data_IF_547020401032
#
_entry.id   IF_547020401032
#
_cell.length_a   1.000
_cell.length_b   1.000
_cell.length_c   1.000
_cell.angle_alpha   90.00
_cell.angle_beta   90.00
_cell.angle_gamma   90.00
#
_symmetry.space_group_name_H-M   'P 1'
#
loop_
_entity.id
_entity.type
_entity.pdbx_description
1 polymer ?
2 polymer ?
3 polymer ?
4 polymer ?
5 polymer ?
6 polymer ?
7 water ?
#
loop_
_entity_poly.entity_id
_entity_poly.type
_entity_poly.pdbx_seq_one_letter_code
_entity_poly.pdbx_strand_id
1 'polydeoxyribonucleotide' '(DG)(DG)(DG)(DG)(DG)(DG)(DG)(DC)(DT)(DA)(DT)(DA)(DA)(DA)(DA)(DG)(DG)' ?
2 'polydeoxyribonucleotide' '(DC)(DC)(DT)(DT)(DT)(DT)(DA)(DT)(DA)(DG)(DC)(DC)(DC)(DC)(DC)(DC)(DC)' ?
#
# COMPACT_ATOMS: atom_id res chain seq x y z
N UNK C 1 19.91 5.10 37.78
CA UNK C 1 19.03 6.12 37.17
C UNK C 1 17.54 5.82 37.31
N UNK C 2 16.80 6.92 37.43
CA UNK C 2 15.36 6.79 37.43
C UNK C 2 15.03 6.73 35.94
N UNK C 3 16.08 6.51 35.15
CA UNK C 3 15.99 6.44 33.71
C UNK C 3 15.79 4.99 33.28
N UNK C 4 14.70 4.76 32.56
CA UNK C 4 14.39 3.42 32.10
C UNK C 4 14.33 3.33 30.58
N UNK C 5 15.11 2.42 29.98
CA UNK C 5 15.08 2.31 28.51
C UNK C 5 13.67 1.85 28.07
N UNK C 6 13.12 2.53 27.08
CA UNK C 6 11.80 2.13 26.57
C UNK C 6 11.99 1.28 25.32
N UNK C 7 11.31 0.15 25.24
CA UNK C 7 11.42 -0.71 24.07
C UNK C 7 10.71 -0.03 22.91
N UNK C 8 11.35 -0.08 21.74
CA UNK C 8 10.83 0.59 20.56
C UNK C 8 10.54 -0.31 19.38
N UNK C 9 11.16 -1.48 19.34
CA UNK C 9 11.02 -2.38 18.21
C UNK C 9 11.50 -3.75 18.60
N UNK C 10 10.78 -4.74 18.12
CA UNK C 10 11.09 -6.12 18.36
C UNK C 10 10.86 -6.86 17.06
N UNK C 11 11.78 -7.76 16.72
CA UNK C 11 11.67 -8.59 15.54
C UNK C 11 11.59 -10.02 16.04
N UNK C 12 10.57 -10.74 15.61
CA UNK C 12 10.37 -12.12 16.00
C UNK C 12 10.12 -12.96 14.77
N UNK C 13 10.21 -14.27 14.93
CA UNK C 13 9.97 -15.13 13.80
C UNK C 13 9.14 -16.26 14.34
N UNK C 14 8.45 -16.96 13.45
CA UNK C 14 7.63 -18.08 13.84
C UNK C 14 7.42 -18.94 12.60
N UNK C 15 7.23 -20.23 12.80
CA UNK C 15 7.03 -21.14 11.71
C UNK C 15 5.58 -21.64 11.65
N UNK C 16 4.86 -21.24 10.61
CA UNK C 16 3.46 -21.65 10.45
C UNK C 16 3.36 -23.12 10.10
N UNK C 17 4.52 -23.72 9.80
CA UNK C 17 4.56 -25.15 9.51
C UNK C 17 3.97 -25.72 8.25
N UNK C 18 3.60 -24.89 7.28
CA UNK C 18 3.05 -25.41 6.04
C UNK C 18 3.32 -24.45 4.90
N UNK C 19 3.49 -24.99 3.70
CA UNK C 19 3.75 -24.16 2.53
C UNK C 19 2.59 -23.25 2.28
N UNK C 20 2.89 -22.03 1.84
CA UNK C 20 1.86 -21.03 1.58
C UNK C 20 1.83 -20.56 0.14
N UNK C 21 0.61 -20.38 -0.37
CA UNK C 21 0.37 -19.89 -1.72
C UNK C 21 0.27 -18.40 -1.50
N UNK C 22 1.36 -17.69 -1.73
CA UNK C 22 1.41 -16.25 -1.51
C UNK C 22 0.50 -15.39 -2.39
N UNK C 23 0.25 -15.85 -3.61
CA UNK C 23 -0.60 -15.09 -4.50
C UNK C 23 -2.01 -15.03 -3.91
N UNK C 24 -2.50 -16.19 -3.47
CA UNK C 24 -3.82 -16.27 -2.87
C UNK C 24 -3.95 -15.29 -1.70
N UNK C 25 -2.96 -15.34 -0.81
CA UNK C 25 -2.93 -14.48 0.37
C UNK C 25 -2.94 -13.00 -0.01
N UNK C 26 -2.14 -12.63 -1.01
CA UNK C 26 -2.08 -11.24 -1.42
C UNK C 26 -3.38 -10.73 -2.05
N UNK C 27 -4.10 -11.62 -2.72
CA UNK C 27 -5.34 -11.26 -3.37
C UNK C 27 -6.54 -11.20 -2.45
N UNK C 28 -6.57 -12.08 -1.44
CA UNK C 28 -7.69 -12.14 -0.51
C UNK C 28 -7.53 -11.42 0.84
N UNK C 29 -6.30 -11.30 1.33
CA UNK C 29 -6.08 -10.64 2.62
C UNK C 29 -6.05 -9.12 2.46
N UNK C 30 -6.41 -8.42 3.53
CA UNK C 30 -6.39 -6.97 3.47
C UNK C 30 -5.02 -6.46 3.90
N UNK C 31 -4.67 -5.28 3.43
CA UNK C 31 -3.41 -4.64 3.77
C UNK C 31 -2.21 -5.53 3.50
N UNK C 32 -2.13 -6.02 2.26
CA UNK C 32 -1.06 -6.90 1.84
C UNK C 32 -0.40 -6.40 0.56
N UNK C 33 0.91 -6.64 0.45
CA UNK C 33 1.69 -6.26 -0.71
C UNK C 33 2.47 -7.47 -1.17
N UNK C 34 2.43 -7.75 -2.46
CA UNK C 34 3.14 -8.88 -3.02
C UNK C 34 3.66 -8.51 -4.39
N UNK C 35 4.98 -8.48 -4.51
CA UNK C 35 5.66 -8.14 -5.74
C UNK C 35 6.86 -9.05 -5.85
N UNK C 36 6.65 -10.33 -6.14
CA UNK C 36 7.70 -11.33 -6.27
C UNK C 36 8.93 -10.95 -7.07
N UNK C 37 8.76 -10.10 -8.07
CA UNK C 37 9.88 -9.68 -8.89
C UNK C 37 10.88 -8.85 -8.09
N UNK C 38 10.40 -8.21 -7.03
CA UNK C 38 11.27 -7.38 -6.21
C UNK C 38 11.58 -7.99 -4.84
N UNK C 39 10.58 -8.62 -4.23
CA UNK C 39 10.75 -9.24 -2.92
C UNK C 39 9.87 -10.50 -2.90
N UNK C 40 10.47 -11.62 -2.53
CA UNK C 40 9.78 -12.91 -2.50
C UNK C 40 8.73 -13.13 -1.43
N UNK C 41 8.51 -12.15 -0.58
CA UNK C 41 7.53 -12.37 0.48
C UNK C 41 6.38 -11.38 0.49
N UNK C 42 5.27 -11.81 1.07
CA UNK C 42 4.14 -10.93 1.20
C UNK C 42 4.40 -10.04 2.41
N UNK C 43 4.12 -8.76 2.28
CA UNK C 43 4.27 -7.80 3.36
C UNK C 43 2.84 -7.44 3.81
N UNK C 44 2.50 -7.79 5.06
CA UNK C 44 1.18 -7.52 5.62
C UNK C 44 1.31 -6.68 6.90
N UNK C 45 0.34 -5.78 7.12
CA UNK C 45 0.32 -4.94 8.32
C UNK C 45 -1.01 -5.07 9.04
N UNK C 46 -1.01 -4.80 10.35
CA UNK C 46 -2.24 -4.78 11.14
C UNK C 46 -2.06 -3.59 12.03
N UNK C 47 -3.15 -3.11 12.60
CA UNK C 47 -3.08 -1.92 13.44
C UNK C 47 -2.92 -2.16 14.93
N UNK C 48 -3.25 -3.36 15.39
CA UNK C 48 -3.19 -3.64 16.81
C UNK C 48 -2.82 -5.08 17.11
N UNK C 49 -1.57 -5.30 17.55
CA UNK C 49 -0.57 -4.24 17.75
C UNK C 49 -0.10 -3.77 16.38
N UNK C 50 0.23 -2.49 16.26
CA UNK C 50 0.71 -1.93 15.02
C UNK C 50 2.07 -2.56 14.67
N UNK C 51 2.04 -3.49 13.70
CA UNK C 51 3.22 -4.21 13.24
C UNK C 51 3.15 -4.60 11.75
N UNK C 52 4.31 -5.00 11.22
CA UNK C 52 4.44 -5.42 9.83
C UNK C 52 5.04 -6.82 9.82
N UNK C 53 4.45 -7.70 9.02
CA UNK C 53 4.92 -9.06 8.90
C UNK C 53 5.48 -9.31 7.50
N UNK C 54 6.38 -10.28 7.41
CA UNK C 54 7.00 -10.69 6.16
C UNK C 54 6.64 -12.14 6.14
N UNK C 55 5.82 -12.55 5.18
CA UNK C 55 5.40 -13.94 5.13
C UNK C 55 5.99 -14.64 3.91
N UNK C 56 6.70 -15.73 4.14
CA UNK C 56 7.35 -16.47 3.08
C UNK C 56 6.57 -17.71 2.68
N UNK C 57 6.71 -18.11 1.42
CA UNK C 57 5.97 -19.26 0.91
C UNK C 57 6.34 -20.53 1.63
N UNK C 58 7.45 -20.48 2.37
CA UNK C 58 7.88 -21.66 3.12
C UNK C 58 6.96 -21.84 4.32
N UNK C 59 6.37 -20.74 4.78
CA UNK C 59 5.50 -20.82 5.93
C UNK C 59 6.14 -20.10 7.12
N UNK C 60 7.38 -19.66 6.93
CA UNK C 60 8.06 -18.94 7.98
C UNK C 60 7.70 -17.49 7.84
N UNK C 61 7.68 -16.80 8.97
CA UNK C 61 7.28 -15.42 9.00
C UNK C 61 8.13 -14.58 9.94
N UNK C 62 8.27 -13.30 9.64
CA UNK C 62 9.01 -12.38 10.46
C UNK C 62 8.01 -11.32 10.89
N UNK C 63 8.00 -10.96 12.17
CA UNK C 63 7.10 -9.95 12.71
C UNK C 63 7.91 -8.79 13.25
N UNK C 64 7.60 -7.59 12.80
CA UNK C 64 8.35 -6.42 13.22
C UNK C 64 7.50 -5.29 13.75
N UNK C 65 8.16 -4.37 14.46
CA UNK C 65 7.50 -3.18 14.97
C UNK C 65 6.85 -3.14 16.34
N UNK C 66 6.58 -4.29 16.93
CA UNK C 66 5.96 -4.34 18.25
C UNK C 66 6.88 -3.75 19.33
N UNK C 67 6.29 -3.24 20.42
CA UNK C 67 7.06 -2.65 21.49
C UNK C 67 7.13 -3.45 22.78
N UNK C 68 6.66 -4.70 22.75
CA UNK C 68 6.72 -5.54 23.94
C UNK C 68 6.71 -6.97 23.46
N UNK C 69 7.26 -7.88 24.26
CA UNK C 69 7.31 -9.30 23.92
C UNK C 69 5.90 -9.83 23.67
N UNK C 70 4.99 -9.46 24.57
CA UNK C 70 3.62 -9.91 24.44
C UNK C 70 2.98 -9.35 23.16
N UNK C 71 3.21 -8.10 22.83
CA UNK C 71 2.66 -7.54 21.60
C UNK C 71 3.22 -8.26 20.37
N UNK C 72 4.49 -8.65 20.48
CA UNK C 72 5.12 -9.35 19.36
C UNK C 72 4.50 -10.71 19.12
N UNK C 73 4.25 -11.44 20.19
CA UNK C 73 3.67 -12.75 20.04
C UNK C 73 2.20 -12.64 19.60
N UNK C 74 1.47 -11.67 20.17
CA UNK C 74 0.06 -11.48 19.82
C UNK C 74 -0.05 -11.17 18.32
N UNK C 75 0.70 -10.16 17.88
CA UNK C 75 0.71 -9.76 16.48
C UNK C 75 0.94 -10.96 15.59
N UNK C 76 1.99 -11.73 15.87
CA UNK C 76 2.30 -12.90 15.07
C UNK C 76 1.16 -13.90 15.07
N UNK C 77 0.47 -14.01 16.20
CA UNK C 77 -0.67 -14.94 16.31
C UNK C 77 -1.79 -14.48 15.36
N UNK C 78 -1.99 -13.18 15.25
CA UNK C 78 -3.02 -12.62 14.40
C UNK C 78 -2.69 -12.85 12.92
N UNK C 79 -1.45 -12.59 12.54
CA UNK C 79 -1.03 -12.83 11.17
C UNK C 79 -1.29 -14.26 10.86
N UNK C 80 -0.93 -15.14 11.80
CA UNK C 80 -1.13 -16.57 11.58
C UNK C 80 -2.61 -16.94 11.49
N UNK C 81 -3.45 -16.20 12.20
CA UNK C 81 -4.88 -16.47 12.18
C UNK C 81 -5.46 -16.01 10.83
N UNK C 82 -4.95 -14.90 10.31
CA UNK C 82 -5.41 -14.39 9.02
C UNK C 82 -5.14 -15.48 7.98
N UNK C 83 -3.89 -15.92 7.91
CA UNK C 83 -3.48 -16.97 6.98
C UNK C 83 -4.35 -18.21 7.20
N UNK C 84 -4.60 -18.51 8.46
CA UNK C 84 -5.40 -19.68 8.81
C UNK C 84 -6.81 -19.58 8.22
N UNK C 85 -7.43 -18.42 8.37
CA UNK C 85 -8.78 -18.20 7.88
C UNK C 85 -8.91 -18.19 6.35
N UNK C 86 -7.81 -17.96 5.65
CA UNK C 86 -7.87 -17.96 4.19
C UNK C 86 -7.82 -19.38 3.68
N UNK C 87 -7.84 -20.34 4.62
CA UNK C 87 -7.84 -21.74 4.22
C UNK C 87 -6.58 -22.57 4.40
N UNK C 88 -5.50 -21.99 4.92
CA UNK C 88 -4.27 -22.78 5.10
C UNK C 88 -4.19 -23.31 6.55
N UNK C 89 -3.77 -24.56 6.72
CA UNK C 89 -3.63 -25.22 8.03
C UNK C 89 -2.44 -24.73 8.85
N UNK C 90 -2.36 -23.43 9.05
CA UNK C 90 -1.26 -22.84 9.80
C UNK C 90 -1.15 -23.30 11.26
N UNK C 91 0.10 -23.49 11.70
CA UNK C 91 0.39 -23.85 13.08
C UNK C 91 1.12 -22.63 13.65
N UNK C 92 1.75 -22.79 14.81
CA UNK C 92 2.47 -21.67 15.40
C UNK C 92 3.70 -22.26 16.10
N UNK C 93 4.65 -22.69 15.29
CA UNK C 93 5.85 -23.34 15.78
C UNK C 93 7.08 -22.48 15.99
N UNK C 94 7.77 -22.77 17.10
CA UNK C 94 9.01 -22.10 17.45
C UNK C 94 9.02 -20.60 17.39
N UNK C 95 8.03 -19.95 18.00
CA UNK C 95 8.02 -18.50 18.01
C UNK C 95 9.31 -18.10 18.74
N UNK C 96 9.91 -16.99 18.34
CA UNK C 96 11.15 -16.57 18.99
C UNK C 96 11.50 -15.14 18.68
N UNK C 97 11.81 -14.40 19.74
CA UNK C 97 12.20 -13.02 19.60
C UNK C 97 13.66 -13.07 19.14
N UNK C 98 13.99 -12.29 18.10
CA UNK C 98 15.32 -12.31 17.52
C UNK C 98 16.10 -11.04 17.81
N UNK C 99 15.40 -9.93 18.02
CA UNK C 99 16.07 -8.68 18.25
C UNK C 99 15.15 -7.71 18.95
N UNK C 100 15.72 -6.87 19.81
CA UNK C 100 14.97 -5.89 20.58
C UNK C 100 15.76 -4.61 20.61
N UNK C 101 15.05 -3.50 20.46
CA UNK C 101 15.60 -2.18 20.41
C UNK C 101 15.01 -1.31 21.51
N UNK C 102 15.88 -0.57 22.19
CA UNK C 102 15.46 0.30 23.26
C UNK C 102 16.07 1.66 23.06
N UNK C 103 15.54 2.64 23.76
CA UNK C 103 16.08 3.98 23.63
C UNK C 103 15.80 4.74 24.91
N UNK C 104 16.59 5.79 25.15
CA UNK C 104 16.38 6.61 26.33
C UNK C 104 17.22 7.86 26.27
N UNK C 105 17.06 8.71 27.27
CA UNK C 105 17.76 9.99 27.34
C UNK C 105 18.43 10.18 28.69
N UNK C 106 19.74 10.43 28.70
CA UNK C 106 20.45 10.64 29.97
C UNK C 106 20.28 12.07 30.45
N UNK C 107 19.59 12.88 29.64
CA UNK C 107 19.30 14.26 29.98
C UNK C 107 20.47 15.23 30.08
N UNK C 108 21.60 14.91 29.45
CA UNK C 108 22.76 15.81 29.47
C UNK C 108 23.67 15.54 28.27
N UNK C 109 24.39 16.56 27.80
CA UNK C 109 25.30 16.43 26.65
C UNK C 109 26.48 15.52 26.93
N UNK C 110 27.10 15.02 25.87
CA UNK C 110 28.22 14.10 26.01
C UNK C 110 29.42 14.47 25.16
N UNK C 111 30.62 14.26 25.70
CA UNK C 111 31.86 14.53 24.99
C UNK C 111 32.15 13.25 24.22
N UNK C 112 31.61 13.12 23.01
CA UNK C 112 31.82 11.91 22.23
C UNK C 112 33.28 11.64 21.91
N UNK C 113 33.97 12.63 21.35
CA UNK C 113 35.38 12.49 20.99
C UNK C 113 36.19 12.01 22.19
N UNK C 114 35.80 12.47 23.38
CA UNK C 114 36.50 12.06 24.57
C UNK C 114 36.23 10.60 24.86
N UNK C 115 34.97 10.21 24.76
CA UNK C 115 34.57 8.83 25.03
C UNK C 115 35.23 7.84 24.08
N UNK C 116 35.27 8.18 22.79
CA UNK C 116 35.89 7.26 21.82
C UNK C 116 37.40 7.16 22.00
N UNK C 117 38.03 8.24 22.43
CA UNK C 117 39.48 8.24 22.64
C UNK C 117 39.87 7.32 23.79
N UNK C 118 39.05 7.26 24.83
CA UNK C 118 39.35 6.42 25.99
C UNK C 118 38.74 5.04 25.91
N UNK C 119 37.84 4.81 24.95
CA UNK C 119 37.20 3.51 24.81
C UNK C 119 37.37 2.99 23.38
N UNK C 120 38.60 3.08 22.89
CA UNK C 120 38.98 2.67 21.56
C UNK C 120 38.75 1.19 21.25
N UNK C 121 38.68 0.35 22.27
CA UNK C 121 38.49 -1.08 22.02
C UNK C 121 37.01 -1.51 21.98
N UNK C 122 36.10 -0.58 22.25
CA UNK C 122 34.67 -0.90 22.23
C UNK C 122 33.87 0.00 21.31
N UNK C 123 34.43 1.15 20.96
CA UNK C 123 33.69 2.07 20.13
C UNK C 123 34.41 2.62 18.94
N UNK C 124 33.66 3.36 18.13
CA UNK C 124 34.17 3.99 16.95
C UNK C 124 33.26 5.18 16.76
N UNK C 125 33.80 6.28 16.27
CA UNK C 125 33.02 7.48 16.09
C UNK C 125 33.56 8.32 14.95
N UNK C 126 32.79 8.41 13.88
CA UNK C 126 33.19 9.19 12.72
C UNK C 126 32.06 10.15 12.38
N UNK C 127 32.07 11.33 13.02
CA UNK C 127 31.10 12.42 12.89
C UNK C 127 30.65 12.76 11.48
N UNK C 128 31.59 12.75 10.53
CA UNK C 128 31.25 13.07 9.15
C UNK C 128 30.39 11.99 8.52
N UNK C 129 30.61 10.75 8.93
CA UNK C 129 29.89 9.59 8.41
C UNK C 129 28.50 9.41 9.04
N UNK C 130 28.47 9.40 10.37
CA UNK C 130 27.25 9.23 11.16
C UNK C 130 27.48 9.98 12.46
N UNK C 131 26.59 10.91 12.81
CA UNK C 131 26.75 11.69 14.05
C UNK C 131 26.72 10.96 15.39
N UNK C 132 26.47 9.66 15.36
CA UNK C 132 26.43 8.92 16.61
C UNK C 132 27.63 8.02 16.87
N UNK C 133 28.01 7.89 18.14
CA UNK C 133 29.13 7.04 18.49
C UNK C 133 28.57 5.64 18.64
N UNK C 134 29.26 4.66 18.08
CA UNK C 134 28.84 3.27 18.15
C UNK C 134 29.68 2.53 19.18
N UNK C 135 29.01 2.01 20.22
CA UNK C 135 29.68 1.30 21.31
C UNK C 135 29.28 -0.15 21.34
N UNK C 136 30.24 -1.03 21.06
CA UNK C 136 29.95 -2.45 21.06
C UNK C 136 30.30 -3.07 22.41
N UNK C 137 29.28 -3.19 23.25
CA UNK C 137 29.46 -3.75 24.57
C UNK C 137 29.63 -5.26 24.49
N UNK C 138 30.50 -5.79 25.35
CA UNK C 138 30.75 -7.22 25.36
C UNK C 138 29.78 -7.97 26.26
N UNK C 139 29.44 -7.37 27.38
CA UNK C 139 28.51 -8.00 28.31
C UNK C 139 27.50 -7.00 28.83
N UNK C 140 26.24 -7.13 28.42
CA UNK C 140 25.79 -8.19 27.50
C UNK C 140 26.25 -7.80 26.09
N UNK C 141 26.07 -8.68 25.11
CA UNK C 141 26.49 -8.36 23.75
C UNK C 141 25.42 -7.45 23.14
N UNK C 142 25.61 -6.16 23.29
CA UNK C 142 24.64 -5.17 22.84
C UNK C 142 25.36 -4.03 22.18
N UNK C 143 24.75 -3.46 21.14
CA UNK C 143 25.36 -2.33 20.44
C UNK C 143 24.60 -1.08 20.80
N UNK C 144 25.31 -0.04 21.21
CA UNK C 144 24.65 1.19 21.57
C UNK C 144 25.02 2.30 20.61
N UNK C 145 24.09 3.21 20.38
CA UNK C 145 24.34 4.36 19.53
C UNK C 145 24.19 5.51 20.50
N UNK C 146 25.26 6.25 20.71
CA UNK C 146 25.25 7.34 21.66
C UNK C 146 25.43 8.66 20.96
N UNK C 147 24.56 9.62 21.27
CA UNK C 147 24.62 10.91 20.63
C UNK C 147 25.01 12.01 21.61
N UNK C 148 25.56 13.09 21.09
CA UNK C 148 25.99 14.19 21.94
C UNK C 148 24.82 14.80 22.69
N UNK C 149 23.63 14.67 22.11
CA UNK C 149 22.42 15.21 22.73
C UNK C 149 22.15 14.48 24.05
N UNK C 150 22.65 13.25 24.16
CA UNK C 150 22.44 12.49 25.36
C UNK C 150 21.48 11.35 25.10
N UNK C 151 20.89 11.35 23.90
CA UNK C 151 19.96 10.31 23.50
C UNK C 151 20.73 9.03 23.24
N UNK C 152 20.18 7.90 23.65
CA UNK C 152 20.83 6.61 23.49
C UNK C 152 19.93 5.54 22.88
N UNK C 153 20.48 4.74 21.97
CA UNK C 153 19.75 3.65 21.37
C UNK C 153 20.50 2.38 21.68
N UNK C 154 19.77 1.33 22.02
CA UNK C 154 20.39 0.05 22.31
C UNK C 154 19.72 -1.00 21.44
N UNK C 155 20.52 -1.81 20.76
CA UNK C 155 19.95 -2.85 19.92
C UNK C 155 20.81 -4.10 19.94
N UNK C 156 20.23 -5.21 19.48
CA UNK C 156 20.94 -6.47 19.43
C UNK C 156 20.49 -7.46 20.49
N UNK C 157 19.64 -7.00 21.40
CA UNK C 157 19.13 -7.86 22.47
C UNK C 157 18.21 -8.99 22.05
N UNK C 158 18.33 -10.11 22.76
CA UNK C 158 17.48 -11.27 22.56
C UNK C 158 16.40 -11.28 23.67
N UNK C 159 16.68 -10.56 24.76
CA UNK C 159 15.75 -10.46 25.89
C UNK C 159 15.81 -9.08 26.49
N UNK C 160 14.73 -8.69 27.16
CA UNK C 160 14.63 -7.38 27.78
C UNK C 160 15.75 -7.04 28.79
N UNK C 161 16.18 -8.02 29.56
CA UNK C 161 17.22 -7.80 30.58
C UNK C 161 18.53 -7.26 29.98
N UNK C 162 18.92 -7.78 28.81
CA UNK C 162 20.14 -7.31 28.17
C UNK C 162 20.08 -5.83 27.89
N UNK C 163 18.89 -5.33 27.53
CA UNK C 163 18.74 -3.91 27.25
C UNK C 163 18.96 -3.06 28.50
N UNK C 164 18.31 -3.46 29.59
CA UNK C 164 18.40 -2.77 30.87
C UNK C 164 19.85 -2.86 31.40
N UNK C 165 20.39 -4.07 31.37
CA UNK C 165 21.75 -4.30 31.83
C UNK C 165 22.78 -3.47 31.06
N UNK C 166 22.64 -3.42 29.73
CA UNK C 166 23.58 -2.65 28.93
C UNK C 166 23.51 -1.17 29.26
N UNK C 167 22.31 -0.66 29.53
CA UNK C 167 22.19 0.76 29.85
C UNK C 167 22.72 1.08 31.26
N UNK C 168 22.58 0.14 32.19
CA UNK C 168 23.09 0.34 33.54
C UNK C 168 24.62 0.37 33.45
N UNK C 169 25.18 -0.43 32.54
CA UNK C 169 26.62 -0.47 32.35
C UNK C 169 27.15 0.82 31.74
N UNK C 170 26.45 1.34 30.74
CA UNK C 170 26.90 2.55 30.06
C UNK C 170 26.65 3.87 30.78
N UNK C 171 25.66 3.91 31.67
CA UNK C 171 25.32 5.16 32.33
C UNK C 171 26.46 5.84 33.08
N UNK C 172 27.16 5.10 33.97
CA UNK C 172 28.27 5.74 34.69
C UNK C 172 29.40 6.14 33.76
N UNK C 173 29.60 5.38 32.68
CA UNK C 173 30.64 5.71 31.72
C UNK C 173 30.28 7.05 31.08
N UNK C 174 29.01 7.21 30.74
CA UNK C 174 28.54 8.43 30.12
C UNK C 174 28.59 9.63 31.06
N UNK C 175 28.30 9.41 32.34
CA UNK C 175 28.35 10.51 33.29
C UNK C 175 29.79 11.04 33.32
N UNK C 176 30.74 10.13 33.10
CA UNK C 176 32.14 10.51 33.10
C UNK C 176 32.52 11.45 31.97
N UNK C 177 31.59 11.67 31.03
CA UNK C 177 31.88 12.57 29.91
C UNK C 177 30.82 13.63 29.70
N UNK C 178 30.06 13.92 30.74
CA UNK C 178 29.03 14.94 30.64
C UNK C 178 29.64 16.26 30.18
N UNK C 179 28.84 17.14 29.61
CA UNK C 179 29.35 18.42 29.16
C UNK C 179 29.01 19.60 30.05
N UNK C 180 30.07 20.11 30.67
CA UNK C 180 30.02 21.24 31.59
C UNK C 180 29.31 22.46 30.99
N UNK D 8 -17.79 19.16 -19.94
CA UNK D 8 -16.65 18.63 -20.75
C UNK D 8 -16.59 17.10 -20.65
N UNK D 9 -17.55 16.51 -19.94
CA UNK D 9 -17.60 15.07 -19.78
C UNK D 9 -18.58 14.42 -20.78
N UNK D 10 -19.77 15.02 -20.95
CA UNK D 10 -20.68 14.38 -21.91
C UNK D 10 -19.99 14.39 -23.26
N UNK D 11 -19.22 15.44 -23.50
CA UNK D 11 -18.47 15.61 -24.73
C UNK D 11 -17.51 14.45 -24.98
N UNK D 12 -16.73 14.09 -23.96
CA UNK D 12 -15.78 13.00 -24.10
C UNK D 12 -16.51 11.71 -24.41
N UNK D 13 -17.62 11.48 -23.71
CA UNK D 13 -18.40 10.27 -23.91
C UNK D 13 -18.93 10.21 -25.35
N UNK D 14 -19.46 11.32 -25.85
CA UNK D 14 -19.96 11.33 -27.22
C UNK D 14 -18.78 10.96 -28.09
N UNK D 15 -17.68 11.67 -27.86
CA UNK D 15 -16.45 11.46 -28.60
C UNK D 15 -16.05 9.99 -28.65
N UNK D 16 -16.05 9.34 -27.48
CA UNK D 16 -15.68 7.94 -27.42
C UNK D 16 -16.69 7.02 -28.09
N UNK D 17 -17.98 7.29 -27.85
CA UNK D 17 -19.01 6.47 -28.46
C UNK D 17 -18.90 6.55 -29.99
N UNK D 18 -18.73 7.75 -30.50
CA UNK D 18 -18.60 7.95 -31.94
C UNK D 18 -17.42 7.15 -32.48
N UNK D 19 -16.25 7.37 -31.90
CA UNK D 19 -15.05 6.67 -32.31
C UNK D 19 -15.22 5.15 -32.27
N UNK D 20 -15.75 4.64 -31.16
CA UNK D 20 -15.94 3.20 -31.03
C UNK D 20 -16.91 2.67 -32.09
N UNK D 21 -18.05 3.34 -32.24
CA UNK D 21 -19.04 2.92 -33.22
C UNK D 21 -18.43 2.92 -34.61
N UNK D 22 -17.76 4.01 -34.97
CA UNK D 22 -17.12 4.08 -36.28
C UNK D 22 -16.07 2.99 -36.44
N UNK D 23 -15.28 2.75 -35.40
CA UNK D 23 -14.23 1.74 -35.47
C UNK D 23 -14.65 0.28 -35.46
N UNK D 24 -15.90 -0.02 -35.14
CA UNK D 24 -16.34 -1.42 -35.14
C UNK D 24 -17.24 -1.76 -36.33
N UNK D 25 -17.65 -0.74 -37.07
CA UNK D 25 -18.51 -0.93 -38.24
C UNK D 25 -17.98 -2.03 -39.14
N UNK D 26 -16.71 -1.93 -39.56
CA UNK D 26 -16.13 -2.95 -40.42
C UNK D 26 -16.15 -4.33 -39.81
N UNK D 27 -15.96 -4.41 -38.50
CA UNK D 27 -15.95 -5.71 -37.83
C UNK D 27 -17.34 -6.32 -37.90
N UNK D 28 -18.36 -5.50 -37.68
CA UNK D 28 -19.74 -5.98 -37.76
C UNK D 28 -19.99 -6.48 -39.18
N UNK D 29 -19.56 -5.68 -40.15
CA UNK D 29 -19.74 -6.02 -41.56
C UNK D 29 -19.00 -7.31 -41.91
N UNK D 30 -17.75 -7.43 -41.46
CA UNK D 30 -16.96 -8.63 -41.74
C UNK D 30 -17.59 -9.87 -41.12
N UNK D 31 -18.35 -9.66 -40.05
CA UNK D 31 -19.01 -10.76 -39.37
C UNK D 31 -20.37 -11.07 -40.00
N UNK D 32 -20.83 -10.17 -40.86
CA UNK D 32 -22.11 -10.39 -41.51
C UNK D 32 -23.28 -9.89 -40.68
N UNK D 33 -23.00 -8.97 -39.77
CA UNK D 33 -24.04 -8.41 -38.93
C UNK D 33 -24.59 -7.15 -39.60
N UNK D 34 -25.90 -7.09 -39.72
CA UNK D 34 -26.56 -5.95 -40.35
C UNK D 34 -26.19 -4.66 -39.63
N UNK D 35 -25.93 -3.62 -40.41
CA UNK D 35 -25.55 -2.34 -39.84
C UNK D 35 -26.63 -1.80 -38.90
N UNK D 36 -27.85 -2.33 -39.00
CA UNK D 36 -28.92 -1.88 -38.11
C UNK D 36 -28.56 -2.26 -36.67
N UNK D 37 -27.99 -3.44 -36.49
CA UNK D 37 -27.60 -3.90 -35.16
C UNK D 37 -26.59 -2.92 -34.57
N UNK D 38 -25.65 -2.45 -35.40
CA UNK D 38 -24.65 -1.51 -34.93
C UNK D 38 -25.35 -0.28 -34.35
N UNK D 39 -26.33 0.24 -35.08
CA UNK D 39 -27.05 1.42 -34.62
C UNK D 39 -27.85 1.14 -33.36
N UNK D 40 -28.32 -0.10 -33.20
CA UNK D 40 -29.06 -0.44 -32.01
C UNK D 40 -28.08 -0.35 -30.83
N UNK D 41 -26.86 -0.85 -31.04
CA UNK D 41 -25.82 -0.81 -30.01
C UNK D 41 -25.64 0.62 -29.55
N UNK D 42 -25.34 1.51 -30.48
CA UNK D 42 -25.15 2.91 -30.14
C UNK D 42 -26.32 3.47 -29.35
N UNK D 43 -27.54 3.14 -29.79
CA UNK D 43 -28.74 3.63 -29.13
C UNK D 43 -28.86 3.06 -27.72
N UNK D 44 -28.72 1.74 -27.59
CA UNK D 44 -28.79 1.08 -26.29
C UNK D 44 -27.77 1.74 -25.35
N UNK D 45 -26.55 1.87 -25.86
CA UNK D 45 -25.45 2.46 -25.13
C UNK D 45 -25.68 3.91 -24.69
N UNK D 46 -26.06 4.77 -25.62
CA UNK D 46 -26.29 6.18 -25.31
C UNK D 46 -27.42 6.36 -24.30
N UNK D 47 -28.48 5.57 -24.44
CA UNK D 47 -29.61 5.69 -23.55
C UNK D 47 -29.29 5.18 -22.16
N UNK D 48 -28.43 4.17 -22.06
CA UNK D 48 -28.07 3.66 -20.76
C UNK D 48 -27.30 4.72 -19.99
N UNK D 49 -26.56 5.56 -20.72
CA UNK D 49 -25.82 6.64 -20.09
C UNK D 49 -26.82 7.56 -19.41
N UNK D 50 -27.93 7.85 -20.10
CA UNK D 50 -28.96 8.69 -19.53
C UNK D 50 -29.71 7.93 -18.45
N UNK E 30 -26.70 5.39 -2.75
CA UNK E 30 -26.89 4.92 -4.13
C UNK E 30 -25.62 4.38 -4.79
N UNK E 31 -24.69 5.27 -5.06
CA UNK E 31 -23.43 4.94 -5.73
C UNK E 31 -22.29 4.27 -4.99
N UNK E 32 -21.57 3.41 -5.70
CA UNK E 32 -20.35 2.83 -5.17
C UNK E 32 -19.34 3.82 -5.72
N UNK E 33 -18.80 4.62 -4.82
CA UNK E 33 -17.82 5.60 -5.21
C UNK E 33 -16.57 4.82 -5.63
N UNK E 34 -16.16 5.03 -6.88
CA UNK E 34 -15.00 4.33 -7.39
C UNK E 34 -14.14 5.23 -8.24
N UNK E 35 -12.86 4.93 -8.25
CA UNK E 35 -11.90 5.66 -9.05
C UNK E 35 -11.08 4.59 -9.74
N UNK E 36 -11.01 4.68 -11.06
CA UNK E 36 -10.24 3.73 -11.83
C UNK E 36 -9.23 4.60 -12.55
N UNK E 37 -7.96 4.32 -12.31
CA UNK E 37 -6.90 5.12 -12.90
C UNK E 37 -5.61 4.35 -12.98
N UNK E 38 -4.54 5.10 -13.18
CA UNK E 38 -3.19 4.55 -13.27
C UNK E 38 -2.38 5.36 -12.28
N UNK E 39 -1.34 4.75 -11.71
CA UNK E 39 -0.53 5.45 -10.73
C UNK E 39 0.86 5.82 -11.24
N UNK E 40 1.35 6.98 -10.81
CA UNK E 40 2.68 7.42 -11.18
C UNK E 40 3.59 6.98 -10.05
N UNK E 41 3.25 7.40 -8.83
CA UNK E 41 4.03 7.04 -7.65
C UNK E 41 3.14 6.90 -6.43
N UNK E 42 3.34 5.82 -5.68
CA UNK E 42 2.59 5.60 -4.45
C UNK E 42 3.70 5.62 -3.41
N UNK E 43 3.51 6.36 -2.34
CA UNK E 43 4.50 6.49 -1.30
C UNK E 43 3.97 6.36 0.12
N UNK E 44 4.80 5.78 0.99
CA UNK E 44 4.45 5.60 2.39
C UNK E 44 5.61 5.80 3.38
N UNK E 45 5.33 6.44 4.52
CA UNK E 45 6.29 6.66 5.58
C UNK E 45 5.48 6.39 6.85
N UNK E 46 5.92 5.42 7.62
CA UNK E 46 5.15 5.09 8.81
C UNK E 46 3.75 4.81 8.28
N UNK E 47 2.72 5.44 8.86
CA UNK E 47 1.36 5.21 8.38
C UNK E 47 0.85 6.37 7.53
N UNK E 48 1.76 7.11 6.90
CA UNK E 48 1.39 8.23 6.03
C UNK E 48 1.54 7.84 4.56
N UNK E 49 0.43 7.84 3.83
CA UNK E 49 0.49 7.49 2.42
C UNK E 49 0.22 8.72 1.55
N UNK E 50 0.89 8.78 0.40
CA UNK E 50 0.69 9.87 -0.55
C UNK E 50 0.47 9.21 -1.90
N UNK E 51 -0.56 9.64 -2.62
CA UNK E 51 -0.85 9.04 -3.91
C UNK E 51 -0.68 10.02 -5.06
N UNK E 52 0.03 9.60 -6.09
CA UNK E 52 0.23 10.41 -7.28
C UNK E 52 -0.43 9.64 -8.43
N UNK E 53 -1.67 10.03 -8.73
CA UNK E 53 -2.46 9.36 -9.77
C UNK E 53 -2.70 10.18 -11.04
N UNK E 54 -3.12 9.49 -12.11
CA UNK E 54 -3.39 10.14 -13.39
C UNK E 54 -4.45 9.38 -14.22
N UNK E 55 -4.93 10.04 -15.27
CA UNK E 55 -5.93 9.46 -16.17
C UNK E 55 -6.99 8.68 -15.42
N UNK E 56 -7.79 9.37 -14.62
CA UNK E 56 -8.81 8.67 -13.86
C UNK E 56 -10.25 9.07 -14.11
N UNK E 57 -11.14 8.09 -14.01
CA UNK E 57 -12.56 8.31 -14.18
C UNK E 57 -13.20 7.99 -12.84
N UNK E 58 -13.83 8.99 -12.24
CA UNK E 58 -14.46 8.81 -10.93
C UNK E 58 -15.97 8.91 -10.97
N UNK E 59 -16.61 8.15 -10.09
CA UNK E 59 -18.06 8.18 -9.94
C UNK E 59 -18.28 8.38 -8.45
N UNK E 60 -18.47 9.63 -8.06
CA UNK E 60 -18.68 9.99 -6.67
C UNK E 60 -20.10 10.48 -6.40
N UNK E 61 -20.76 9.85 -5.44
CA UNK E 61 -22.12 10.21 -5.07
C UNK E 61 -23.12 10.03 -6.20
N UNK E 62 -22.70 9.37 -7.27
CA UNK E 62 -23.57 9.13 -8.41
C UNK E 62 -23.15 9.88 -9.65
N UNK E 63 -22.39 10.94 -9.46
CA UNK E 63 -21.91 11.75 -10.59
C UNK E 63 -20.61 11.19 -11.14
N UNK E 64 -20.29 11.55 -12.37
CA UNK E 64 -19.07 11.09 -13.05
C UNK E 64 -18.04 12.21 -13.21
N UNK E 65 -16.79 11.95 -12.84
CA UNK E 65 -15.74 12.96 -12.97
C UNK E 65 -14.50 12.37 -13.64
N UNK E 66 -13.63 13.25 -14.12
CA UNK E 66 -12.38 12.81 -14.77
C UNK E 66 -11.22 13.71 -14.38
N UNK E 67 -10.01 13.15 -14.38
CA UNK E 67 -8.81 13.92 -14.05
C UNK E 67 -7.62 13.40 -14.82
N UNK E 68 -6.67 14.29 -15.10
CA UNK E 68 -5.46 13.90 -15.80
C UNK E 68 -4.45 13.57 -14.70
N UNK E 69 -4.64 14.22 -13.56
CA UNK E 69 -3.78 14.04 -12.40
C UNK E 69 -4.56 14.20 -11.10
N UNK E 70 -4.26 13.34 -10.14
CA UNK E 70 -4.90 13.39 -8.83
C UNK E 70 -3.84 13.15 -7.76
N UNK E 71 -3.81 14.02 -6.77
CA UNK E 71 -2.85 13.91 -5.66
C UNK E 71 -3.63 13.78 -4.36
N UNK E 72 -3.32 12.75 -3.59
CA UNK E 72 -4.03 12.54 -2.34
C UNK E 72 -3.17 12.21 -1.13
N UNK E 73 -3.79 12.33 0.04
CA UNK E 73 -3.13 12.05 1.33
C UNK E 73 -4.05 11.27 2.25
N UNK E 74 -3.50 10.29 2.94
CA UNK E 74 -4.29 9.51 3.87
C UNK E 74 -3.44 8.82 4.94
N UNK E 75 -4.03 8.67 6.12
CA UNK E 75 -3.36 8.00 7.22
C UNK E 75 -4.02 6.64 7.33
N UNK E 76 -3.22 5.62 7.61
CA UNK E 76 -3.73 4.26 7.72
C UNK E 76 -3.88 3.85 9.18
N UNK F 2 -4.98 -1.36 -21.28
CA UNK F 2 -5.53 -1.64 -19.92
C UNK F 2 -7.06 -1.75 -19.96
N UNK F 3 -7.58 -2.91 -19.57
CA UNK F 3 -9.02 -3.13 -19.52
C UNK F 3 -9.51 -2.50 -18.22
N UNK F 4 -8.78 -1.45 -17.84
CA UNK F 4 -9.00 -0.68 -16.64
C UNK F 4 -10.33 0.07 -16.58
N UNK F 5 -10.67 0.76 -17.66
CA UNK F 5 -11.88 1.56 -17.71
C UNK F 5 -13.19 0.91 -18.10
N UNK F 6 -13.27 -0.41 -18.02
CA UNK F 6 -14.50 -1.10 -18.36
C UNK F 6 -15.56 -1.00 -17.27
N UNK F 7 -15.15 -0.99 -16.00
CA UNK F 7 -16.15 -0.87 -14.94
C UNK F 7 -16.29 0.59 -14.53
N UNK F 8 -16.77 1.38 -15.48
CA UNK F 8 -17.02 2.80 -15.30
C UNK F 8 -18.44 2.94 -15.84
N UNK F 9 -19.05 4.11 -15.68
CA UNK F 9 -20.40 4.29 -16.20
C UNK F 9 -20.36 3.96 -17.68
N UNK F 10 -19.48 4.66 -18.39
CA UNK F 10 -19.29 4.49 -19.83
C UNK F 10 -19.09 3.03 -20.21
N UNK F 11 -18.10 2.39 -19.59
CA UNK F 11 -17.80 1.00 -19.90
C UNK F 11 -18.86 -0.02 -19.55
N UNK F 12 -19.56 0.16 -18.43
CA UNK F 12 -20.59 -0.79 -18.04
C UNK F 12 -21.84 -0.67 -18.89
N UNK F 13 -22.24 0.56 -19.21
CA UNK F 13 -23.41 0.75 -20.05
C UNK F 13 -23.14 0.01 -21.36
N UNK F 14 -21.90 0.06 -21.82
CA UNK F 14 -21.50 -0.62 -23.05
C UNK F 14 -21.67 -2.14 -22.94
N UNK F 15 -21.11 -2.72 -21.88
CA UNK F 15 -21.19 -4.16 -21.68
C UNK F 15 -22.62 -4.65 -21.56
N UNK F 16 -23.45 -3.87 -20.87
CA UNK F 16 -24.85 -4.23 -20.69
C UNK F 16 -25.53 -4.24 -22.05
N UNK F 17 -25.26 -3.21 -22.83
CA UNK F 17 -25.85 -3.11 -24.16
C UNK F 17 -25.42 -4.33 -24.98
N UNK F 18 -24.15 -4.70 -24.87
CA UNK F 18 -23.63 -5.85 -25.60
C UNK F 18 -24.28 -7.16 -25.17
N UNK F 19 -24.42 -7.36 -23.87
CA UNK F 19 -25.02 -8.58 -23.35
C UNK F 19 -26.43 -8.79 -23.90
N UNK F 20 -27.18 -7.71 -23.99
CA UNK F 20 -28.54 -7.78 -24.53
C UNK F 20 -28.45 -8.36 -25.93
N UNK F 21 -27.69 -7.67 -26.78
CA UNK F 21 -27.50 -8.09 -28.16
C UNK F 21 -27.02 -9.53 -28.23
N UNK F 22 -26.28 -9.96 -27.21
CA UNK F 22 -25.79 -11.33 -27.17
C UNK F 22 -26.96 -12.21 -26.77
N UNK F 23 -27.74 -11.73 -25.81
CA UNK F 23 -28.89 -12.45 -25.30
C UNK F 23 -29.91 -12.69 -26.41
N UNK F 24 -30.23 -11.65 -27.16
CA UNK F 24 -31.19 -11.78 -28.26
C UNK F 24 -30.51 -12.35 -29.50
N UNK F 25 -29.30 -12.88 -29.30
CA UNK F 25 -28.51 -13.48 -30.38
C UNK F 25 -28.20 -12.60 -31.58
N UNK F 26 -28.25 -11.28 -31.40
CA UNK F 26 -27.97 -10.38 -32.52
C UNK F 26 -26.49 -10.25 -32.83
N UNK F 27 -25.64 -10.53 -31.84
CA UNK F 27 -24.20 -10.49 -32.02
C UNK F 27 -23.60 -11.65 -31.24
N UNK F 28 -22.41 -12.09 -31.63
CA UNK F 28 -21.76 -13.20 -30.93
C UNK F 28 -20.92 -12.64 -29.78
N UNK F 29 -20.53 -13.49 -28.83
CA UNK F 29 -19.71 -13.02 -27.71
C UNK F 29 -18.37 -12.49 -28.24
N UNK F 30 -17.83 -13.19 -29.23
CA UNK F 30 -16.56 -12.80 -29.84
C UNK F 30 -16.62 -11.38 -30.36
N UNK F 31 -17.72 -11.04 -31.03
CA UNK F 31 -17.89 -9.70 -31.58
C UNK F 31 -17.95 -8.69 -30.44
N UNK F 32 -18.65 -9.06 -29.37
CA UNK F 32 -18.78 -8.20 -28.19
C UNK F 32 -17.39 -7.94 -27.61
N UNK F 33 -16.59 -9.00 -27.51
CA UNK F 33 -15.24 -8.87 -26.99
C UNK F 33 -14.44 -7.91 -27.87
N UNK F 34 -14.60 -8.05 -29.18
CA UNK F 34 -13.91 -7.18 -30.12
C UNK F 34 -14.31 -5.73 -29.94
N UNK F 35 -15.57 -5.49 -29.57
CA UNK F 35 -16.05 -4.13 -29.36
C UNK F 35 -15.42 -3.54 -28.09
N UNK F 36 -15.35 -4.36 -27.04
CA UNK F 36 -14.77 -3.94 -25.78
C UNK F 36 -13.31 -3.59 -26.01
N UNK F 37 -12.62 -4.42 -26.79
CA UNK F 37 -11.22 -4.15 -27.10
C UNK F 37 -11.10 -2.78 -27.74
N UNK F 38 -12.01 -2.48 -28.66
CA UNK F 38 -12.00 -1.19 -29.33
C UNK F 38 -12.23 -0.08 -28.32
N UNK F 39 -13.10 -0.35 -27.35
CA UNK F 39 -13.42 0.63 -26.32
C UNK F 39 -12.18 0.95 -25.48
N UNK F 40 -11.43 -0.08 -25.09
CA UNK F 40 -10.23 0.14 -24.28
C UNK F 40 -9.29 1.14 -24.95
N UNK F 41 -8.97 0.89 -26.23
CA UNK F 41 -8.09 1.79 -26.97
C UNK F 41 -8.65 3.20 -27.02
N UNK F 42 -9.96 3.30 -27.25
CA UNK F 42 -10.63 4.59 -27.36
C UNK F 42 -10.72 5.41 -26.07
N UNK F 43 -11.03 4.77 -24.95
CA UNK F 43 -11.13 5.50 -23.69
C UNK F 43 -9.74 5.93 -23.21
N UNK F 44 -8.77 5.04 -23.34
CA UNK F 44 -7.40 5.33 -22.95
C UNK F 44 -6.88 6.53 -23.73
N UNK F 45 -7.05 6.47 -25.05
CA UNK F 45 -6.60 7.55 -25.93
C UNK F 45 -7.25 8.89 -25.61
N UNK F 46 -8.55 8.88 -25.36
CA UNK F 46 -9.29 10.10 -25.06
C UNK F 46 -8.86 10.74 -23.73
N UNK F 47 -8.55 9.91 -22.74
CA UNK F 47 -8.13 10.42 -21.43
C UNK F 47 -6.81 11.16 -21.47
N UNK F 48 -5.79 10.52 -22.04
CA UNK F 48 -4.47 11.10 -22.12
C UNK F 48 -4.40 12.36 -22.99
N UNK F 49 -5.06 12.34 -24.13
CA UNK F 49 -5.03 13.49 -25.05
C UNK F 49 -6.09 14.56 -24.80
N UNK F 50 -7.28 14.16 -24.34
CA UNK F 50 -8.35 15.11 -24.12
C UNK F 50 -8.39 15.82 -22.76
N UNK F 51 -8.70 15.08 -21.69
CA UNK F 51 -8.78 15.69 -20.36
C UNK F 51 -7.41 16.21 -19.93
N UNK F 52 -7.40 17.27 -19.11
CA UNK F 52 -6.13 17.86 -18.67
C UNK F 52 -6.19 18.66 -17.37
N UNK F 53 -7.10 18.30 -16.46
CA UNK F 53 -7.23 19.02 -15.20
C UNK F 53 -6.66 18.25 -14.01
N UNK F 54 -6.45 18.95 -12.90
CA UNK F 54 -5.90 18.34 -11.69
C UNK F 54 -6.90 18.26 -10.54
N UNK F 55 -6.78 17.19 -9.76
CA UNK F 55 -7.65 16.95 -8.61
C UNK F 55 -6.81 16.65 -7.37
N UNK F 56 -7.41 16.83 -6.20
CA UNK F 56 -6.72 16.56 -4.95
C UNK F 56 -7.68 15.90 -3.97
N UNK F 57 -7.17 14.96 -3.16
CA UNK F 57 -8.03 14.29 -2.20
C UNK F 57 -7.32 13.92 -0.91
N UNK F 58 -8.08 13.92 0.18
CA UNK F 58 -7.53 13.59 1.49
C UNK F 58 -8.56 12.76 2.24
N UNK F 59 -8.07 11.85 3.07
CA UNK F 59 -8.95 11.00 3.83
C UNK F 59 -8.15 10.01 4.65
N UNK F 60 -8.83 9.03 5.23
CA UNK F 60 -8.15 8.03 6.02
C UNK F 60 -8.13 6.75 5.20
N UNK F 61 -6.97 6.11 5.15
CA UNK F 61 -6.82 4.87 4.42
C UNK F 61 -7.29 3.71 5.28
N UNK F 62 -8.25 2.97 4.76
CA UNK F 62 -8.84 1.84 5.45
C UNK F 62 -8.09 0.56 5.07
N UNK F 63 -7.86 0.37 3.78
CA UNK F 63 -7.14 -0.80 3.29
C UNK F 63 -6.35 -0.50 2.04
N UNK F 64 -5.37 -1.35 1.77
CA UNK F 64 -4.54 -1.22 0.59
C UNK F 64 -4.16 -2.63 0.19
N UNK F 65 -3.86 -2.80 -1.08
CA UNK F 65 -3.46 -4.09 -1.59
C UNK F 65 -2.65 -3.81 -2.84
N UNK F 66 -1.66 -4.65 -3.06
CA UNK F 66 -0.80 -4.51 -4.22
C UNK F 66 -0.42 -5.92 -4.64
N UNK F 67 -0.85 -6.27 -5.85
CA UNK F 67 -0.57 -7.58 -6.40
C UNK F 67 -0.65 -7.37 -7.91
N UNK F 68 0.09 -8.15 -8.69
CA UNK F 68 0.07 -7.97 -10.14
C UNK F 68 0.28 -6.51 -10.54
N UNK F 69 1.10 -5.80 -9.78
CA UNK F 69 1.39 -4.40 -10.06
C UNK F 69 0.17 -3.49 -10.09
N UNK F 70 -0.90 -3.91 -9.42
CA UNK F 70 -2.13 -3.13 -9.36
C UNK F 70 -2.49 -2.76 -7.91
N UNK F 71 -2.60 -1.48 -7.64
CA UNK F 71 -2.97 -1.01 -6.31
C UNK F 71 -4.48 -0.85 -6.18
N UNK F 72 -5.01 -1.33 -5.06
CA UNK F 72 -6.44 -1.23 -4.75
C UNK F 72 -6.56 -0.65 -3.34
N UNK F 73 -7.07 0.57 -3.23
CA UNK F 73 -7.24 1.22 -1.95
C UNK F 73 -8.71 1.39 -1.61
N UNK F 74 -8.99 1.76 -0.37
CA UNK F 74 -10.33 2.03 0.11
C UNK F 74 -10.13 3.11 1.16
N UNK F 75 -10.58 4.33 0.84
CA UNK F 75 -10.46 5.47 1.75
C UNK F 75 -11.81 5.74 2.39
N UNK F 76 -11.80 6.33 3.59
CA UNK F 76 -13.04 6.67 4.30
C UNK F 76 -13.01 8.16 4.57
N UNK F 77 -14.20 8.76 4.62
CA UNK F 77 -14.34 10.19 4.87
C UNK F 77 -13.36 11.00 4.02
N UNK F 78 -13.48 10.84 2.71
CA UNK F 78 -12.61 11.52 1.76
C UNK F 78 -13.16 12.86 1.28
N UNK F 79 -12.25 13.73 0.84
CA UNK F 79 -12.59 15.04 0.33
C UNK F 79 -11.88 15.30 -0.99
N UNK F 80 -12.60 15.12 -2.09
CA UNK F 80 -12.01 15.35 -3.40
C UNK F 80 -12.09 16.84 -3.72
N UNK F 81 -10.92 17.40 -3.98
CA UNK F 81 -10.79 18.82 -4.27
C UNK F 81 -10.39 19.17 -5.70
N UNK F 82 -11.25 19.93 -6.36
CA UNK F 82 -11.01 20.39 -7.71
C UNK F 82 -11.33 21.88 -7.65
N UNK F 83 -10.36 22.71 -8.06
CA UNK F 83 -10.50 24.16 -8.04
C UNK F 83 -11.86 24.66 -7.57
N UNK F 84 -12.90 24.34 -8.33
CA UNK F 84 -14.25 24.74 -7.99
C UNK F 84 -14.84 23.97 -6.79
N UNK F 85 -14.00 23.75 -5.79
CA UNK F 85 -14.38 23.12 -4.54
C UNK F 85 -14.73 21.63 -4.38
N UNK F 86 -15.33 21.41 -3.21
CA UNK F 86 -15.78 20.18 -2.58
C UNK F 86 -16.63 19.03 -3.14
N UNK F 87 -16.19 17.82 -2.80
CA UNK F 87 -16.87 16.57 -3.11
C UNK F 87 -16.54 15.70 -1.91
N UNK F 88 -17.52 15.44 -1.06
CA UNK F 88 -17.28 14.62 0.11
C UNK F 88 -17.92 13.26 0.00
N UNK F 89 -17.20 12.24 0.43
CA UNK F 89 -17.68 10.88 0.37
C UNK F 89 -17.26 10.07 1.61
N UNK F 90 -18.15 9.21 2.07
CA UNK F 90 -17.88 8.39 3.25
C UNK F 90 -16.91 7.26 2.92
N UNK F 91 -16.92 6.83 1.67
CA UNK F 91 -16.10 5.71 1.25
C UNK F 91 -15.84 5.73 -0.26
N UNK F 92 -14.61 5.43 -0.65
CA UNK F 92 -14.22 5.41 -2.05
C UNK F 92 -13.19 4.32 -2.28
N UNK F 93 -13.37 3.57 -3.37
CA UNK F 93 -12.47 2.47 -3.73
C UNK F 93 -11.64 2.92 -4.93
N UNK F 94 -10.33 2.78 -4.83
CA UNK F 94 -9.44 3.20 -5.91
C UNK F 94 -8.61 2.05 -6.47
N UNK F 95 -8.80 1.77 -7.75
CA UNK F 95 -8.04 0.72 -8.41
C UNK F 95 -7.09 1.45 -9.35
N UNK F 96 -5.81 1.15 -9.26
CA UNK F 96 -4.82 1.83 -10.09
C UNK F 96 -3.78 0.91 -10.71
N UNK F 97 -3.67 0.96 -12.04
CA UNK F 97 -2.69 0.17 -12.77
C UNK F 97 -1.48 1.07 -12.93
N UNK F 98 -0.32 0.48 -13.18
CA UNK F 98 0.90 1.26 -13.31
C UNK F 98 0.93 2.18 -14.52
#
# INVERSE_FOLDING_TARGET
SGIVPQLQNIVSTVNLGCKLDLKTIALRARNAEYNPKRFAAVIMRIREPRTTALIFSSGKMVCTGAKSEEQSRLAARKYARVVQKLGFPAKFLDFKIQNMVGSCDVKFPIRLEGLVLTHQQFSSYEPELFPGLIYRMIKPRIVLLIFVSGKVVLTGAKVRAEIYEAFENIYPILKGFRKTT
ANSANTNTVPKLYRSVIEDVINDVRDIFLDDGVDEQVLMELKTLWENKLMQSRAVDG
GSGAEDGQVEEEPLNSEDDVSDEEGQELFDTENVVVCQYDKIHRSKNKWKFHLKDGIMNLNGRDYIFSKAIGDAEW
AYQLYRNTTLGNSLQESLDELIQSQQITPQLALQVLLQFDKAINAALAQRVRNRVNFRGSLNTYRFCDNVWTFVLNDVEFREVTELIKVDKVKIVACDGKNTGSNTTE
#
